data_IF_868995118704
#
_entry.id   IF_868995118704
#
_cell.length_a   1.000
_cell.length_b   1.000
_cell.length_c   1.000
_cell.angle_alpha   90.00
_cell.angle_beta   90.00
_cell.angle_gamma   90.00
#
_symmetry.space_group_name_H-M   'P 1'
#
loop_
_entity.id
_entity.type
_entity.pdbx_description
1 polymer ?
#
# COMPACT_ATOMS: atom_id res chain seq x y z
N UNK A 1 -2.31 -6.81 -22.38
CA UNK A 1 -2.71 -6.19 -21.16
C UNK A 1 -1.91 -7.20 -19.87
N UNK A 2 -1.18 -5.87 -18.80
CA UNK A 2 -0.30 -6.11 -18.09
C UNK A 2 -1.11 -6.45 -16.61
N UNK A 3 -1.64 -8.09 -15.89
CA UNK A 3 -2.07 -7.98 -15.37
C UNK A 3 -1.44 -7.68 -13.66
N UNK A 4 -2.57 -6.31 -13.07
CA UNK A 4 -1.37 -6.54 -12.10
C UNK A 4 -1.39 -7.21 -10.89
N UNK A 5 0.14 -7.62 -10.34
CA UNK A 5 0.37 -8.66 -9.81
C UNK A 5 0.23 -8.07 -7.80
N UNK A 6 0.03 -8.98 -7.36
CA UNK A 6 0.20 -8.91 -5.27
C UNK A 6 1.57 -7.92 -4.89
N UNK A 7 2.72 -8.92 -5.67
CA UNK A 7 3.73 -8.33 -5.40
C UNK A 7 3.66 -7.04 -5.54
N UNK A 8 3.34 -6.48 -6.73
CA UNK A 8 3.86 -4.93 -7.60
C UNK A 8 3.15 -4.29 -6.42
N UNK A 9 1.59 -4.72 -5.81
CA UNK A 9 0.74 -3.65 -5.63
C UNK A 9 1.15 -3.24 -3.98
N UNK A 10 1.63 -4.27 -3.72
CA UNK A 10 2.24 -4.52 -2.28
C UNK A 10 3.02 -3.32 -2.06
N UNK A 11 3.95 -3.58 -2.91
CA UNK A 11 5.20 -2.56 -3.15
C UNK A 11 5.12 -1.39 -3.35
N UNK A 12 3.66 -0.90 -4.35
CA UNK A 12 3.52 0.40 -4.53
C UNK A 12 2.84 0.73 -3.28
N UNK A 13 1.89 0.33 -2.75
CA UNK A 13 1.14 0.71 -1.54
C UNK A 13 2.46 1.35 0.02
N UNK A 14 3.15 -0.16 -0.37
CA UNK A 14 4.18 0.22 1.08
C UNK A 14 5.06 1.27 0.79
N UNK A 15 5.76 1.65 -0.28
CA UNK A 15 6.58 2.97 -0.66
C UNK A 15 6.07 4.40 -0.46
N UNK A 16 4.84 4.34 -0.78
CA UNK A 16 3.69 5.38 -1.02
C UNK A 16 3.03 5.63 0.50
N UNK A 17 2.95 4.76 1.33
CA UNK A 17 2.61 4.62 2.74
C UNK A 17 3.71 5.20 3.44
N UNK A 18 5.40 5.09 3.26
CA UNK A 18 6.21 5.46 4.06
C UNK A 18 6.77 6.95 3.33
N UNK A 19 6.02 7.08 2.62
CA UNK A 19 6.30 9.06 2.10
C UNK A 19 5.43 9.59 2.99
N UNK A 20 4.37 9.28 2.53
CA UNK A 20 3.41 10.05 3.21
C UNK A 20 3.46 10.09 4.55
N UNK A 21 4.30 8.95 5.74
CA UNK A 21 4.32 9.31 7.09
C UNK A 21 5.47 10.21 7.22
N UNK A 22 6.57 10.10 5.71
CA UNK A 22 7.50 11.06 6.25
C UNK A 22 6.72 12.76 5.71
N UNK A 23 5.90 12.44 5.27
CA UNK A 23 5.19 13.94 5.02
C UNK A 23 4.47 14.59 6.60
N UNK A 24 4.12 13.25 7.53
CA UNK A 24 3.32 13.75 8.66
C UNK A 24 2.61 13.21 8.95
N UNK A 25 1.80 12.67 8.02
CA UNK A 25 0.63 11.91 8.02
C UNK A 25 0.52 10.64 9.28
N UNK A 26 -0.22 10.40 9.48
CA UNK A 26 -0.86 9.00 10.80
C UNK A 26 -0.74 7.69 10.12
N UNK A 27 -0.47 6.68 10.22
CA UNK A 27 -0.84 5.20 9.67
C UNK A 27 -2.05 5.06 8.75
N UNK A 28 -3.00 5.52 9.26
CA UNK A 28 -4.23 5.12 8.85
C UNK A 28 -4.73 6.29 7.42
N UNK A 29 -4.43 7.30 7.91
CA UNK A 29 -4.39 8.16 6.57
C UNK A 29 -3.05 7.92 5.20
N UNK A 30 -2.21 7.61 5.97
CA UNK A 30 -1.08 7.37 4.61
C UNK A 30 -1.40 6.02 4.44
N UNK A 31 -2.35 5.21 4.70
CA UNK A 31 -2.57 3.63 4.15
C UNK A 31 -4.08 4.40 3.10
N UNK A 32 -4.75 5.16 3.47
CA UNK A 32 -5.85 5.38 2.48
C UNK A 32 -5.38 6.27 1.52
N UNK A 33 -4.53 7.13 1.33
CA UNK A 33 -3.59 7.81 0.35
C UNK A 33 -2.69 7.11 -0.51
N UNK A 34 -2.26 5.95 -0.02
CA UNK A 34 -1.55 4.86 -0.74
C UNK A 34 -2.39 4.25 -1.35
N UNK A 35 -3.48 3.60 -1.01
CA UNK A 35 -4.92 2.82 -1.79
C UNK A 35 -5.70 4.00 -2.47
N UNK A 36 -5.41 4.89 -2.86
CA UNK A 36 -6.07 6.04 -3.41
C UNK A 36 -5.63 6.73 -4.91
N UNK A 37 -3.76 6.31 -4.30
CA UNK A 37 -2.79 6.72 -5.48
C UNK A 37 -2.87 5.40 -6.21
N UNK A 38 -2.77 3.77 -5.92
CA UNK A 38 -2.70 2.93 -6.53
C UNK A 38 -3.81 2.99 -7.20
N UNK A 39 -5.19 3.52 -6.94
CA UNK A 39 -6.34 3.27 -7.54
C UNK A 39 -6.50 4.13 -8.68
N UNK A 40 -5.31 4.81 -8.84
CA UNK A 40 -5.41 6.38 -9.70
C UNK A 40 -4.90 5.32 -10.46
N UNK A 41 -3.51 4.18 -10.11
CA UNK A 41 -2.69 4.31 -11.32
C UNK A 41 -2.50 2.76 -11.88
N UNK A 42 -3.59 2.10 -11.50
CA UNK A 42 -3.78 0.58 -11.92
C UNK A 42 -5.28 0.89 -12.41
N UNK A 43 -6.16 1.19 -11.38
CA UNK A 43 -7.50 1.23 -11.72
C UNK A 43 -8.14 0.62 -10.99
N UNK A 44 -9.34 1.55 -10.31
CA UNK A 44 -10.24 1.10 -9.25
C UNK A 44 -10.77 -0.19 -9.02
N UNK A 45 -10.80 -1.58 -10.23
CA UNK A 45 -11.31 -2.65 -10.42
C UNK A 45 -10.35 -3.60 -10.08
N UNK A 46 -9.00 -3.16 -10.69
CA UNK A 46 -8.13 -4.06 -10.65
C UNK A 46 -7.17 -4.02 -9.70
N UNK A 47 -7.39 -2.39 -8.43
CA UNK A 47 -6.92 -2.62 -7.08
C UNK A 47 -8.02 -3.50 -6.28
N UNK A 48 -9.11 -3.87 -6.52
CA UNK A 48 -10.11 -4.17 -5.28
C UNK A 48 -9.94 -5.55 -6.02
N UNK A 49 -9.54 -6.24 -7.23
CA UNK A 49 -9.46 -7.58 -7.43
C UNK A 49 -8.61 -8.22 -6.95
N UNK A 50 -7.17 -7.52 -6.35
CA UNK A 50 -5.73 -7.90 -6.08
C UNK A 50 -6.15 -7.49 -4.55
N UNK A 51 -6.35 -6.82 -4.13
CA UNK A 51 -6.80 -6.82 -2.58
C UNK A 51 -8.06 -7.75 -2.17
N UNK A 52 -8.95 -7.99 -2.87
CA UNK A 52 -10.22 -9.46 -2.55
C UNK A 52 -9.14 -10.63 -2.61
N UNK A 53 -8.46 -11.20 -3.57
CA UNK A 53 -7.77 -12.36 -3.49
C UNK A 53 -6.77 -12.25 -2.49
N UNK A 54 -6.42 -11.22 -2.03
CA UNK A 54 -5.07 -11.44 -0.67
C UNK A 54 -5.94 -11.79 0.50
N UNK A 55 -5.75 -12.64 0.83
CA UNK A 55 -6.40 -13.15 2.19
C UNK A 55 -6.04 -12.03 3.52
N UNK A 56 -4.75 -11.20 3.21
CA UNK A 56 -5.34 -10.22 4.82
C UNK A 56 -3.76 -8.90 3.72
N UNK A 57 -4.96 -8.61 2.90
CA UNK A 57 -3.62 -7.21 2.61
C UNK A 57 -3.34 -6.11 3.09
N UNK A 58 -4.08 -6.03 4.18
CA UNK A 58 -3.68 -4.63 4.98
C UNK A 58 -2.62 -5.23 5.71
N UNK A 59 -2.75 -6.34 6.43
CA UNK A 59 -1.45 -6.66 7.13
C UNK A 59 -0.13 -6.72 6.03
N UNK A 60 -0.19 -7.52 5.12
CA UNK A 60 0.68 -7.77 3.94
C UNK A 60 1.44 -6.31 3.54
N UNK A 61 0.97 -5.33 3.27
CA UNK A 61 0.95 -3.79 3.37
C UNK A 61 1.75 -3.08 4.18
N UNK A 62 1.47 -3.51 5.29
CA UNK A 62 2.18 -2.94 6.76
C UNK A 62 3.11 -3.46 7.18
N UNK A 63 3.57 -4.58 6.49
CA UNK A 63 4.61 -5.88 6.55
C UNK A 63 5.44 -5.18 5.69
N UNK A 64 5.40 -5.02 4.23
CA UNK A 64 5.80 -4.62 3.59
C UNK A 64 6.26 -3.00 3.91
N UNK A 65 5.78 -2.36 4.47
CA UNK A 65 5.91 -0.68 4.71
C UNK A 65 7.61 -1.02 5.89
N UNK A 66 7.07 -1.96 6.97
CA UNK A 66 8.22 -2.04 8.25
C UNK A 66 9.35 -2.22 7.33
N UNK A 67 9.85 -3.16 6.12
CA UNK A 67 10.71 -3.67 5.87
C UNK A 67 11.11 -2.13 5.20
N UNK A 68 10.48 -0.82 4.62
CA UNK A 68 10.87 -0.25 3.72
C UNK A 68 11.13 1.17 4.91
N UNK A 69 10.42 1.25 5.90
CA UNK A 69 10.65 2.60 6.79
C UNK A 69 9.98 2.10 8.23
N UNK A 70 10.89 1.01 8.73
CA UNK A 70 11.02 0.66 9.96
C UNK A 70 10.76 1.87 11.51
N UNK A 71 11.45 2.70 10.98
CA UNK A 71 11.13 3.91 11.92
C UNK A 71 9.79 4.64 12.51
N UNK A 72 9.16 4.87 11.20
CA UNK A 72 7.45 4.86 11.03
C UNK A 72 6.78 4.15 12.16
N UNK A 73 7.13 2.41 11.64
CA UNK A 73 6.36 1.38 12.29
C UNK A 73 6.51 1.06 13.48
N UNK A 74 7.75 1.30 14.05
CA UNK A 74 8.31 0.93 15.42
C UNK A 74 7.48 2.16 16.41
N UNK A 75 6.94 3.17 16.32
CA UNK A 75 6.78 4.12 17.28
C UNK A 75 5.92 3.87 17.94
#
# INVERSE_FOLDING_TARGET
MIELSLVTLLNFVGDNFCEYRNLGHDNYKSLLLSYSDASEKYGPLEVKKVIEKSENFKVAAIAIAAIKCPQHIME
#
